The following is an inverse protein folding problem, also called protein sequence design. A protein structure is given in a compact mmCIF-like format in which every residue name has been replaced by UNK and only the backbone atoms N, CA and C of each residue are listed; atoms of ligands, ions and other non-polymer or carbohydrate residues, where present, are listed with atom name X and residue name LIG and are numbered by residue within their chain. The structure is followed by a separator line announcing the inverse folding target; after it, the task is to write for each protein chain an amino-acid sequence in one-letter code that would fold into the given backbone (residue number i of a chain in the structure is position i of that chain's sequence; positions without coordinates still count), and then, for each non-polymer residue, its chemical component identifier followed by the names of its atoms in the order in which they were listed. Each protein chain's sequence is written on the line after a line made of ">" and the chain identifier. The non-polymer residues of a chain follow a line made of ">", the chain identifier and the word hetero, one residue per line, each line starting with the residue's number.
data_IF_920048077899
#
_entry.id   IF_920048077899
#
_cell.length_a   1.000
_cell.length_b   1.000
_cell.length_c   1.000
_cell.angle_alpha   90.00
_cell.angle_beta   90.00
_cell.angle_gamma   90.00
#
_symmetry.space_group_name_H-M   'P 1'
#
loop_
_entity.id
_entity.type
_entity.pdbx_description
1 polymer ?
#
# COMPACT_ATOMS: atom_id res chain seq x y z
N UNK A 1 -27.32 66.73 -40.68
CA UNK A 1 -26.78 67.81 -40.46
C UNK A 1 -25.81 66.50 -39.31
N UNK A 2 -24.44 66.27 -39.92
CA UNK A 2 -22.85 66.90 -39.49
C UNK A 2 -23.11 65.61 -38.89
N UNK A 3 -21.67 64.60 -39.52
CA UNK A 3 -20.45 64.73 -39.08
C UNK A 3 -20.05 64.14 -38.46
N UNK A 4 -19.39 63.14 -38.92
CA UNK A 4 -17.79 62.64 -39.55
C UNK A 4 -16.86 62.90 -38.83
N UNK A 5 -15.89 61.69 -37.87
CA UNK A 5 -14.62 61.80 -38.25
C UNK A 5 -13.98 60.52 -37.75
N UNK A 6 -13.54 59.62 -39.01
CA UNK A 6 -12.13 59.21 -38.80
C UNK A 6 -10.86 59.34 -38.21
N UNK A 7 -10.12 58.69 -37.49
CA UNK A 7 -9.03 58.69 -37.54
C UNK A 7 -8.54 57.09 -37.12
N UNK A 8 -7.61 56.62 -38.36
CA UNK A 8 -7.02 55.60 -38.77
C UNK A 8 -5.53 55.80 -37.90
N UNK A 9 -4.75 54.98 -36.89
CA UNK A 9 -3.33 54.70 -36.49
C UNK A 9 -2.67 53.40 -37.47
N UNK A 10 -1.62 53.61 -37.80
CA UNK A 10 -1.12 52.81 -38.55
C UNK A 10 -0.16 51.43 -37.55
N UNK A 11 -0.67 50.22 -38.68
CA UNK A 11 0.30 49.16 -38.43
C UNK A 11 2.00 49.47 -38.49
N UNK A 12 2.66 49.17 -37.40
CA UNK A 12 3.59 48.72 -37.26
C UNK A 12 4.14 47.77 -37.02
N UNK A 13 4.50 47.10 -38.92
CA UNK A 13 5.60 45.99 -38.41
C UNK A 13 6.41 45.87 -37.81
N UNK A 14 6.79 45.07 -36.83
CA UNK A 14 8.26 44.47 -36.28
C UNK A 14 8.35 43.31 -36.66
N UNK A 15 9.76 42.76 -36.34
CA UNK A 15 9.92 41.41 -37.24
C UNK A 15 10.14 40.79 -35.78
N UNK A 16 9.51 39.53 -36.23
CA UNK A 16 9.93 38.01 -35.45
C UNK A 16 11.69 38.28 -35.36
N UNK A 17 11.69 37.51 -33.91
CA UNK A 17 13.51 36.75 -33.87
C UNK A 17 13.40 35.67 -33.98
N UNK A 18 14.31 34.77 -34.44
CA UNK A 18 14.91 33.05 -34.82
C UNK A 18 14.42 32.55 -34.07
N UNK A 19 13.55 31.41 -33.85
CA UNK A 19 14.46 29.97 -32.95
C UNK A 19 15.49 30.03 -32.58
N UNK A 20 15.88 30.00 -30.85
CA UNK A 20 17.26 29.52 -30.29
C UNK A 20 15.96 28.22 -29.73
N UNK A 21 17.28 27.14 -29.60
CA UNK A 21 17.06 26.22 -29.08
C UNK A 21 16.91 26.33 -27.78
N UNK A 22 15.46 25.90 -27.16
CA UNK A 22 15.42 25.84 -25.47
C UNK A 22 15.68 24.38 -25.23
N UNK A 23 16.49 24.75 -24.26
CA UNK A 23 17.69 23.75 -23.78
C UNK A 23 16.42 22.34 -22.59
N UNK A 24 16.61 21.30 -23.07
CA UNK A 24 15.76 20.31 -22.64
C UNK A 24 15.75 20.28 -20.75
N UNK A 25 16.40 21.08 -20.22
CA UNK A 25 16.82 20.80 -18.54
C UNK A 25 16.26 21.53 -17.80
N UNK A 26 14.71 22.15 -17.92
CA UNK A 26 13.90 23.01 -17.40
C UNK A 26 12.10 22.46 -17.26
N UNK A 27 12.33 21.32 -17.88
CA UNK A 27 11.05 20.79 -17.59
C UNK A 27 11.04 19.38 -16.17
N UNK A 28 12.24 19.70 -15.80
CA UNK A 28 11.82 18.92 -14.50
C UNK A 28 11.48 19.30 -12.83
N UNK A 29 11.30 20.84 -13.22
CA UNK A 29 10.15 21.26 -12.20
C UNK A 29 8.91 20.77 -11.94
N UNK A 30 8.68 19.74 -10.93
CA UNK A 30 7.79 20.02 -10.57
C UNK A 30 6.73 19.97 -10.20
N UNK A 31 5.57 20.49 -10.62
CA UNK A 31 4.53 21.26 -10.00
C UNK A 31 4.31 21.11 -7.93
N UNK A 32 4.25 22.29 -7.49
CA UNK A 32 4.89 22.06 -6.19
C UNK A 32 3.46 21.72 -5.83
N UNK A 33 2.90 20.31 -4.96
CA UNK A 33 2.10 19.85 -4.19
C UNK A 33 1.68 21.20 -2.97
N UNK A 34 1.07 21.63 -3.07
CA UNK A 34 0.51 22.49 -2.00
C UNK A 34 -0.16 21.69 -1.16
N UNK A 35 0.54 21.50 0.07
CA UNK A 35 -0.22 20.95 1.26
C UNK A 35 -0.98 21.57 1.54
N UNK A 36 -2.19 21.61 2.01
CA UNK A 36 -2.96 22.68 2.94
C UNK A 36 -3.03 22.00 4.06
N UNK A 37 -2.76 22.97 4.92
CA UNK A 37 -2.91 22.91 6.33
C UNK A 37 -1.59 22.35 7.37
N UNK A 38 -0.57 21.51 7.10
CA UNK A 38 0.33 20.51 7.02
C UNK A 38 1.26 21.07 6.83
N UNK A 39 2.12 22.85 7.52
CA UNK A 39 3.34 22.71 7.27
C UNK A 39 4.65 22.36 7.94
N UNK A 40 4.05 21.91 8.90
CA UNK A 40 5.64 20.99 9.34
C UNK A 40 5.41 19.86 9.29
N UNK A 41 6.68 19.23 8.74
CA UNK A 41 7.14 17.91 8.35
C UNK A 41 6.82 17.14 9.83
N UNK A 42 6.11 15.86 9.25
CA UNK A 42 5.55 15.00 9.89
C UNK A 42 6.36 14.59 11.23
N UNK A 43 6.31 14.28 12.13
CA UNK A 43 7.32 13.12 13.09
C UNK A 43 7.06 12.13 13.12
N UNK A 44 7.90 11.17 13.21
CA UNK A 44 7.87 9.85 12.81
C UNK A 44 7.32 9.19 14.18
N UNK A 45 6.35 8.16 13.51
CA UNK A 45 5.59 7.16 14.56
C UNK A 45 7.03 6.66 15.41
N UNK A 46 7.09 6.53 16.65
CA UNK A 46 7.90 6.05 17.97
C UNK A 46 7.36 4.43 18.32
N UNK A 47 8.34 3.85 18.94
CA UNK A 47 7.37 2.87 19.62
C UNK A 47 6.43 2.53 20.53
N UNK A 48 5.93 3.95 20.85
CA UNK A 48 5.07 4.05 22.56
C UNK A 48 3.73 3.74 20.98
N UNK A 49 3.49 4.19 19.84
CA UNK A 49 2.39 4.33 19.06
C UNK A 49 2.14 2.68 18.94
N UNK A 50 0.80 2.93 18.82
CA UNK A 50 -0.32 1.63 18.52
C UNK A 50 0.08 0.93 16.98
N UNK A 51 0.51 1.67 16.31
CA UNK A 51 0.84 1.52 14.88
C UNK A 51 2.27 0.69 15.24
N UNK A 52 3.42 1.05 15.99
CA UNK A 52 4.59 0.51 15.88
C UNK A 52 4.23 -1.72 16.86
N UNK A 53 3.24 -1.07 17.86
CA UNK A 53 2.74 -2.23 18.10
C UNK A 53 2.17 -3.71 17.50
N UNK A 54 1.42 -3.47 16.40
CA UNK A 54 0.36 -4.02 15.70
C UNK A 54 0.85 -4.54 13.88
N UNK A 55 1.63 -3.25 13.53
CA UNK A 55 2.15 -2.97 12.11
C UNK A 55 3.21 -3.83 12.38
N UNK A 56 3.72 -4.85 11.41
CA UNK A 56 4.53 -5.37 10.77
C UNK A 56 5.25 -6.64 12.05
N UNK A 57 4.15 -7.28 12.28
CA UNK A 57 4.12 -8.84 12.11
C UNK A 57 3.80 -9.58 11.72
N UNK A 58 4.50 -10.82 11.83
CA UNK A 58 4.09 -12.25 10.72
C UNK A 58 2.29 -12.86 11.05
N UNK A 59 1.76 -11.98 11.68
CA UNK A 59 0.35 -12.73 11.79
C UNK A 59 -0.04 -11.68 10.36
N UNK A 60 -0.03 -10.51 10.37
CA UNK A 60 -0.28 -9.64 9.17
C UNK A 60 -0.12 -10.47 7.97
N UNK A 61 0.41 -11.93 7.61
CA UNK A 61 0.53 -12.66 6.65
C UNK A 61 -1.15 -13.13 6.20
N UNK A 62 -1.30 -13.59 7.44
CA UNK A 62 -3.08 -14.06 7.69
C UNK A 62 -4.10 -12.81 6.56
N UNK A 63 -3.25 -11.73 6.74
CA UNK A 63 -4.12 -10.90 6.25
C UNK A 63 -3.94 -10.43 4.35
N UNK A 64 -2.79 -11.00 4.04
CA UNK A 64 -2.10 -10.29 3.16
C UNK A 64 -3.12 -10.50 1.29
N UNK A 65 -3.53 -11.75 1.81
CA UNK A 65 -4.46 -11.86 0.06
C UNK A 65 -5.76 -10.73 0.63
N UNK A 66 -6.02 -10.70 1.95
CA UNK A 66 -7.36 -9.60 1.78
C UNK A 66 -6.47 -8.52 1.42
N UNK A 67 -5.51 -8.40 2.03
CA UNK A 67 -5.14 -6.69 1.60
C UNK A 67 -5.13 -6.69 0.19
N UNK A 68 -4.30 -7.40 -0.46
CA UNK A 68 -4.27 -6.99 -1.74
C UNK A 68 -5.22 -7.40 -2.77
N UNK A 69 -6.45 -8.15 -1.92
CA UNK A 69 -7.86 -8.14 -3.40
C UNK A 69 -8.17 -6.84 -3.04
N UNK A 70 -8.56 -6.24 -1.43
CA UNK A 70 -8.99 -5.31 -1.22
C UNK A 70 -8.42 -3.93 -1.85
N UNK A 71 -7.12 -4.03 -2.03
CA UNK A 71 -6.43 -2.63 -2.92
C UNK A 71 -6.96 -2.66 -4.37
N UNK A 72 -6.73 -4.02 -4.77
CA UNK A 72 -6.78 -4.27 -6.51
C UNK A 72 -8.31 -4.32 -7.00
N UNK A 73 -9.56 -4.48 -6.16
CA UNK A 73 -11.13 -4.21 -6.51
C UNK A 73 -11.13 -2.80 -6.48
N UNK A 74 -10.08 -1.54 -5.96
CA UNK A 74 -10.17 -0.58 -7.00
C UNK A 74 -9.80 -0.24 -8.14
N UNK A 75 -10.78 0.34 -9.00
CA UNK A 75 -10.55 -0.05 -10.52
C UNK A 75 -9.68 0.64 -11.12
N UNK A 76 -8.97 1.76 -10.56
CA UNK A 76 -7.53 2.38 -10.89
C UNK A 76 -6.39 1.57 -10.64
N UNK A 77 -6.51 1.10 -9.19
CA UNK A 77 -5.02 0.13 -8.79
C UNK A 77 -5.17 -0.90 -9.47
N UNK A 78 -6.39 -1.80 -9.59
CA UNK A 78 -6.61 -2.71 -10.74
C UNK A 78 -5.80 -2.98 -11.69
N UNK A 79 -6.44 -1.68 -12.21
CA UNK A 79 -5.95 -1.88 -13.79
C UNK A 79 -4.19 -1.17 -13.90
N UNK A 80 -3.94 -0.44 -12.94
CA UNK A 80 -2.40 -0.56 -12.68
C UNK A 80 -1.59 -1.71 -12.30
N UNK A 81 -2.33 -2.70 -11.65
CA UNK A 81 -1.43 -3.69 -11.17
C UNK A 81 -2.08 -4.67 -12.47
N UNK A 82 -2.41 -4.82 -13.34
CA UNK A 82 -2.37 -5.56 -14.67
C UNK A 82 -1.48 -5.39 -15.46
N UNK A 83 -1.68 -3.85 -15.74
CA UNK A 83 -0.79 -3.03 -16.64
C UNK A 83 0.90 -3.38 -16.14
N UNK A 84 0.93 -2.87 -14.90
CA UNK A 84 2.83 -1.81 -14.58
C UNK A 84 3.23 -3.77 -13.37
N UNK A 85 2.47 -4.62 -13.32
CA UNK A 85 2.95 -5.60 -12.21
C UNK A 85 3.19 -7.10 -12.35
N UNK A 86 4.19 -7.22 -12.47
CA UNK A 86 4.35 -8.83 -12.43
C UNK A 86 4.40 -9.31 -11.25
N UNK A 87 3.35 -9.01 -10.36
CA UNK A 87 3.12 -9.80 -9.12
C UNK A 87 2.66 -10.91 -9.21
N UNK A 88 1.63 -11.16 -9.93
CA UNK A 88 1.51 -12.88 -10.33
C UNK A 88 2.03 -13.37 -10.54
N UNK A 89 3.35 -13.35 -11.12
CA UNK A 89 4.64 -14.46 -12.11
C UNK A 89 5.73 -14.48 -10.44
N UNK A 90 5.41 -13.51 -9.52
CA UNK A 90 6.53 -13.53 -8.49
C UNK A 90 6.30 -13.22 -7.03
N UNK A 91 4.86 -13.44 -6.70
CA UNK A 91 4.48 -13.75 -5.89
C UNK A 91 4.94 -12.84 -4.71
N UNK A 92 5.81 -14.10 -3.82
CA UNK A 92 6.25 -13.72 -2.82
C UNK A 92 7.46 -12.67 -2.78
N UNK A 93 8.52 -12.69 -3.36
CA UNK A 93 10.31 -11.91 -4.04
C UNK A 93 9.15 -10.29 -4.09
N UNK A 94 7.98 -10.16 -5.11
CA UNK A 94 7.09 -9.16 -5.40
C UNK A 94 6.57 -8.27 -3.88
N UNK A 95 6.09 -9.44 -3.20
CA UNK A 95 5.09 -9.42 -1.78
C UNK A 95 6.60 -8.25 -0.91
N UNK A 96 7.30 -9.23 -1.03
CA UNK A 96 8.74 -8.54 -0.08
C UNK A 96 9.57 -7.13 -0.30
N UNK A 97 9.65 -7.30 -1.49
CA UNK A 97 9.58 -5.84 -2.23
C UNK A 97 8.93 -4.37 -1.97
N UNK A 98 7.95 -5.45 -1.59
CA UNK A 98 6.84 -4.13 -1.11
C UNK A 98 6.69 -3.65 0.71
N UNK A 99 6.74 -4.75 1.02
CA UNK A 99 6.79 -4.86 2.35
C UNK A 99 8.18 -4.24 3.23
N UNK A 100 9.15 -3.99 2.85
CA UNK A 100 10.39 -3.87 3.50
C UNK A 100 10.33 -1.95 3.85
N UNK A 101 10.02 -2.02 2.08
CA UNK A 101 9.97 -0.16 1.71
C UNK A 101 8.85 0.49 2.43
N UNK A 102 7.63 -0.38 2.67
CA UNK A 102 6.59 0.12 3.38
C UNK A 102 6.66 -0.19 4.92
N UNK A 103 6.93 -0.73 5.25
CA UNK A 103 7.60 -1.21 6.78
C UNK A 103 8.61 0.10 7.11
N UNK A 104 9.18 0.35 5.96
CA UNK A 104 10.39 1.55 6.73
C UNK A 104 9.63 2.93 6.95
N UNK A 105 8.85 3.21 6.39
CA UNK A 105 7.46 4.79 6.25
C UNK A 105 7.09 4.65 7.46
N UNK A 106 7.04 3.24 8.38
CA UNK A 106 6.90 3.57 10.00
C UNK A 106 7.98 3.00 10.98
N UNK A 107 9.23 2.76 10.48
CA UNK A 107 10.05 1.88 11.26
C UNK A 107 11.28 2.52 11.39
N UNK A 108 11.81 3.64 10.14
CA UNK A 108 12.82 4.29 10.08
C UNK A 108 13.11 5.43 10.73
N UNK A 109 12.29 5.46 11.34
CA UNK A 109 12.75 6.70 12.32
C UNK A 109 12.71 8.17 11.31
N UNK A 110 13.83 9.44 11.92
CA UNK A 110 13.98 10.28 11.19
C UNK A 110 14.00 10.43 9.78
N UNK A 111 14.34 9.02 9.12
CA UNK A 111 14.41 8.64 7.31
C UNK A 111 12.93 8.28 7.16
N UNK A 112 11.77 8.35 8.10
CA UNK A 112 10.28 7.73 7.22
C UNK A 112 9.46 8.55 6.40
N UNK A 113 10.29 10.48 6.45
CA UNK A 113 9.70 11.32 5.60
C UNK A 113 10.47 10.93 4.06
N UNK A 114 11.66 10.63 4.19
CA UNK A 114 12.46 9.93 3.06
C UNK A 114 12.46 8.60 2.70
N UNK A 115 11.98 7.95 2.98
CA UNK A 115 11.44 6.37 2.95
C UNK A 115 10.04 6.56 2.34
N UNK A 116 8.97 7.42 2.32
CA UNK A 116 8.13 7.71 1.84
C UNK A 116 7.48 8.48 0.92
N UNK A 117 8.83 9.02 0.40
CA UNK A 117 8.68 9.60 -0.77
C UNK A 117 9.22 9.03 -1.85
N UNK A 118 10.60 8.17 -1.46
CA UNK A 118 11.17 7.19 -2.50
C UNK A 118 10.30 6.32 -2.77
N UNK A 119 8.70 5.89 -1.94
CA UNK A 119 7.92 4.86 -2.06
C UNK A 119 7.20 5.34 -2.71
N UNK A 120 6.91 6.38 -2.38
CA UNK A 120 5.97 7.89 -3.18
C UNK A 120 6.50 8.00 -4.78
N UNK A 121 7.71 8.21 -5.04
CA UNK A 121 8.36 8.30 -6.18
C UNK A 121 8.51 7.50 -6.97
N UNK A 122 8.41 6.27 -6.92
CA UNK A 122 8.38 5.01 -7.06
C UNK A 122 6.99 4.84 -8.52
N UNK A 123 6.00 5.68 -7.98
CA UNK A 123 4.98 5.26 -8.67
C UNK A 123 4.76 6.53 -9.72
N UNK A 124 5.86 6.94 -10.02
CA UNK A 124 5.42 8.35 -10.71
C UNK A 124 5.44 7.95 -12.56
N UNK A 125 5.59 6.83 -12.95
CA UNK A 125 5.77 6.49 -14.21
C UNK A 125 4.60 5.02 -14.16
N UNK A 126 3.68 5.04 -13.24
CA UNK A 126 2.23 4.20 -13.15
C UNK A 126 1.28 4.86 -13.61
N UNK A 127 1.21 4.82 -14.74
CA UNK A 127 -0.45 5.42 -15.54
C UNK A 127 -0.51 4.70 -16.52
N UNK A 128 -2.20 4.97 -17.12
CA UNK A 128 -2.61 4.59 -17.87
C UNK A 128 -3.91 4.64 -18.35
N UNK A 129 -4.43 3.74 -19.26
CA UNK A 129 -5.86 3.78 -19.47
C UNK A 129 -6.23 2.42 -19.62
N UNK A 130 -7.60 2.18 -18.83
CA UNK A 130 -8.07 0.85 -18.31
C UNK A 130 -9.11 0.35 -20.06
N UNK A 131 -9.04 -0.89 -19.63
CA UNK A 131 -10.30 -1.91 -20.87
C UNK A 131 -11.43 -0.92 -21.18
N UNK A 132 -11.80 -0.09 -20.21
CA UNK A 132 -13.00 0.55 -20.21
C UNK A 132 -13.12 2.11 -20.75
N UNK A 133 -11.43 2.56 -21.20
CA UNK A 133 -11.45 4.09 -21.45
C UNK A 133 -11.18 4.56 -20.08
N UNK A 134 -10.90 4.45 -18.92
CA UNK A 134 -10.88 4.95 -17.65
C UNK A 134 -9.15 5.25 -17.48
N UNK A 135 -9.17 6.38 -17.38
CA UNK A 135 -7.58 7.05 -17.52
C UNK A 135 -7.54 6.73 -15.95
N UNK A 136 -6.34 6.22 -15.57
CA UNK A 136 -5.50 6.01 -14.04
C UNK A 136 -4.42 6.59 -14.24
N UNK A 137 -3.89 6.83 -12.26
CA UNK A 137 -2.46 7.58 -12.30
C UNK A 137 -2.48 6.52 -10.74
N UNK A 138 -1.74 5.75 -10.69
CA UNK A 138 -1.03 5.63 -8.99
C UNK A 138 -0.96 6.65 -7.85
N UNK A 139 -0.53 8.19 -8.87
CA UNK A 139 -0.09 8.93 -7.99
C UNK A 139 -1.56 9.65 -7.58
N UNK A 140 -2.75 9.40 -8.15
CA UNK A 140 -3.98 9.86 -7.82
C UNK A 140 -3.85 9.67 -6.37
N UNK A 141 -4.24 10.78 -5.30
CA UNK A 141 -4.40 11.29 -4.28
C UNK A 141 -5.75 10.01 -3.44
N UNK A 142 -6.37 9.83 -4.27
CA UNK A 142 -7.86 9.25 -4.13
C UNK A 142 -7.53 7.78 -4.39
N UNK A 143 -6.69 7.15 -5.21
CA UNK A 143 -6.32 6.24 -5.38
C UNK A 143 -5.06 5.71 -4.47
N UNK A 144 -4.11 6.90 -4.19
CA UNK A 144 -3.16 6.21 -3.23
C UNK A 144 -3.73 6.11 -1.90
N UNK A 145 -4.32 7.34 -1.37
CA UNK A 145 -5.44 7.02 -0.29
C UNK A 145 -5.50 5.57 0.12
N UNK A 146 -6.63 5.35 -1.35
CA UNK A 146 -7.11 3.73 -0.54
C UNK A 146 -5.98 2.76 -0.84
N UNK A 147 -4.76 2.63 -1.15
CA UNK A 147 -3.90 2.28 -0.76
C UNK A 147 -3.69 1.78 0.56
N UNK A 148 -2.82 3.24 0.91
CA UNK A 148 -2.65 3.29 2.44
C UNK A 148 -4.00 2.90 3.31
N UNK A 149 -4.87 3.34 3.29
CA UNK A 149 -6.20 3.00 4.07
C UNK A 149 -6.32 1.83 4.16
N UNK A 150 -6.04 0.76 3.41
CA UNK A 150 -6.14 -0.79 3.32
C UNK A 150 -4.67 -1.07 4.46
N UNK A 151 -3.99 -0.84 4.21
CA UNK A 151 -2.80 -1.19 5.13
C UNK A 151 -3.17 -0.58 6.84
N UNK A 152 -3.64 0.53 6.97
CA UNK A 152 -4.27 0.99 8.37
C UNK A 152 -5.49 0.32 8.80
N UNK A 153 -6.63 -0.06 7.91
CA UNK A 153 -7.41 -1.18 8.05
C UNK A 153 -6.96 -2.45 8.60
N UNK A 154 -5.66 -2.90 8.11
CA UNK A 154 -4.82 -4.19 8.15
C UNK A 154 -4.40 -4.06 9.85
N UNK A 155 -3.76 -2.93 10.15
CA UNK A 155 -3.33 -2.88 11.70
C UNK A 155 -4.43 -2.94 12.57
N UNK A 156 -5.81 -2.47 12.31
CA UNK A 156 -6.66 -2.37 12.92
C UNK A 156 -7.37 -3.72 13.06
N UNK A 157 -7.56 -4.38 12.11
CA UNK A 157 -7.84 -5.89 11.95
C UNK A 157 -6.66 -6.66 12.94
N UNK A 158 -5.65 -6.80 12.27
CA UNK A 158 -4.20 -7.17 13.39
C UNK A 158 -4.36 -7.20 15.20
N UNK A 159 -5.12 -6.24 15.37
CA UNK A 159 -4.87 -5.93 16.73
C UNK A 159 -6.25 -6.31 17.36
N UNK A 160 -7.71 -6.33 16.64
CA UNK A 160 -8.78 -7.09 16.88
C UNK A 160 -8.89 -8.18 16.62
N UNK A 161 -8.10 -8.62 16.13
CA UNK A 161 -8.09 -10.17 15.86
C UNK A 161 -7.12 -11.35 16.28
N UNK A 162 -6.04 -10.80 16.45
CA UNK A 162 -5.00 -11.32 17.22
C UNK A 162 -4.13 -10.39 17.81
N UNK A 163 -4.44 -9.60 18.23
CA UNK A 163 -3.81 -8.42 19.42
C UNK A 163 -4.39 -8.51 20.47
N UNK A 164 -5.85 -9.39 20.96
CA UNK A 164 -6.56 -9.03 21.90
C UNK A 164 -7.59 -8.30 22.14
N UNK A 165 -8.01 -7.06 20.82
CA UNK A 165 -8.96 -6.34 20.73
C UNK A 165 -8.46 -4.65 21.06
N UNK A 166 -9.46 -3.86 20.65
CA UNK A 166 -9.25 -2.40 20.82
C UNK A 166 -10.14 -1.63 21.20
N UNK A 167 -9.92 -0.65 22.53
CA UNK A 167 -11.08 -0.04 23.11
C UNK A 167 -11.28 1.38 22.32
N UNK A 168 -12.34 2.04 21.88
CA UNK A 168 -12.32 2.63 21.03
C UNK A 168 -11.46 4.40 20.89
N UNK A 169 -11.28 4.45 21.97
CA UNK A 169 -9.98 5.52 21.90
C UNK A 169 -8.68 5.04 21.63
N UNK A 170 -8.66 3.78 21.73
CA UNK A 170 -7.26 2.98 20.90
C UNK A 170 -7.67 3.01 19.65
N UNK A 171 -8.29 2.78 18.63
CA UNK A 171 -9.17 3.14 17.41
C UNK A 171 -8.96 4.17 16.67
N UNK A 172 -9.41 5.65 17.70
CA UNK A 172 -9.14 6.82 17.37
C UNK A 172 -7.54 7.19 17.52
N UNK A 173 -6.58 6.73 18.37
CA UNK A 173 -4.98 6.83 18.21
C UNK A 173 -4.50 5.85 17.00
N UNK A 174 -4.86 5.36 16.32
CA UNK A 174 -4.89 4.25 15.64
C UNK A 174 -5.00 5.17 14.60
N UNK A 175 -6.39 5.99 14.04
CA UNK A 175 -6.62 6.65 13.22
C UNK A 175 -5.62 7.85 13.27
N UNK A 176 -5.11 8.91 14.30
CA UNK A 176 -4.46 9.64 14.32
C UNK A 176 -3.07 9.09 13.85
N UNK A 177 -2.45 8.32 13.91
CA UNK A 177 -0.98 7.72 13.71
C UNK A 177 -1.14 7.39 12.43
N UNK A 178 -2.23 6.60 11.80
CA UNK A 178 -2.21 6.56 10.43
C UNK A 178 -2.11 7.82 10.05
N UNK A 179 -2.86 8.96 10.17
CA UNK A 179 -2.82 10.18 9.02
C UNK A 179 -1.13 10.75 8.99
N UNK A 180 -0.24 10.70 10.18
CA UNK A 180 1.00 10.83 10.46
C UNK A 180 2.05 9.92 9.35
N UNK A 181 1.12 8.84 9.69
CA UNK A 181 2.01 8.11 8.42
C UNK A 181 2.22 8.38 6.97
N UNK A 182 0.52 8.55 6.50
CA UNK A 182 0.24 8.69 5.02
C UNK A 182 0.96 10.02 5.25
N UNK A 183 1.41 10.91 5.64
CA UNK A 183 1.95 12.52 5.87
C UNK A 183 3.59 11.94 5.26
N UNK A 184 4.28 10.84 5.55
CA UNK A 184 5.44 10.75 5.11
C UNK A 184 5.68 10.72 4.07
N UNK A 185 4.55 9.96 2.98
CA UNK A 185 4.48 10.17 2.37
C UNK A 185 4.99 11.10 1.02
N UNK A 186 4.54 12.76 1.37
CA UNK A 186 4.33 13.59 0.92
C UNK A 186 3.72 13.64 0.09
N UNK A 187 1.75 12.41 -0.25
CA UNK A 187 0.78 13.30 -1.06
C UNK A 187 0.26 13.94 -0.37
N UNK A 188 -1.03 14.16 -1.60
CA UNK A 188 -1.72 15.59 -1.24
C UNK A 188 -2.70 14.95 0.25
N UNK A 189 -3.10 15.52 1.57
CA UNK A 189 -4.44 15.06 2.17
C UNK A 189 -5.51 15.48 1.95
N UNK A 190 -5.63 15.96 0.65
CA UNK A 190 -7.40 16.37 0.35
C UNK A 190 -8.53 15.27 0.53
N UNK A 191 -8.16 13.75 0.04
CA UNK A 191 -9.04 12.38 0.38
C UNK A 191 -9.15 11.86 1.76
N UNK A 192 -8.33 12.47 2.68
CA UNK A 192 -7.74 11.84 4.00
C UNK A 192 -9.13 11.99 5.11
N UNK A 193 -9.63 11.44 5.64
CA UNK A 193 -10.72 11.92 6.21
C UNK A 193 -10.15 12.96 7.59
N UNK A 194 -10.61 13.60 8.56
CA UNK A 194 -10.32 14.45 9.39
C UNK A 194 -10.63 13.91 10.82
N UNK A 195 -11.75 12.51 10.91
CA UNK A 195 -12.53 12.01 12.33
C UNK A 195 -11.96 10.62 11.82
N UNK A 196 -12.26 9.50 12.62
CA UNK A 196 -12.69 8.39 12.84
C UNK A 196 -14.08 7.93 11.98
N UNK A 197 -15.02 9.17 12.44
CA UNK A 197 -16.27 8.41 11.92
C UNK A 197 -16.54 8.90 10.57
N UNK A 198 -15.46 9.93 10.40
CA UNK A 198 -15.27 10.31 8.58
C UNK A 198 -14.74 8.81 7.63
N UNK A 199 -13.97 8.23 8.72
CA UNK A 199 -12.78 7.23 7.70
C UNK A 199 -13.77 6.02 7.74
N UNK A 200 -14.92 5.95 9.16
CA UNK A 200 -15.94 4.86 8.72
C UNK A 200 -16.70 5.04 7.64
N UNK A 201 -17.26 6.16 7.10
CA UNK A 201 -18.10 6.64 6.12
C UNK A 201 -17.33 6.13 4.94
N UNK A 202 -16.19 6.93 4.96
CA UNK A 202 -15.45 6.71 3.59
C UNK A 202 -15.17 4.91 3.21
N UNK A 203 -14.57 4.38 4.54
CA UNK A 203 -14.74 2.85 4.14
C UNK A 203 -15.84 2.44 3.62
N UNK A 204 -16.88 2.22 4.27
CA UNK A 204 -18.38 2.25 3.84
C UNK A 204 -18.33 2.30 2.72
N UNK A 205 -18.54 3.34 2.11
CA UNK A 205 -18.89 4.41 0.48
C UNK A 205 -17.78 3.61 -0.52
N UNK A 206 -16.57 3.20 -0.26
CA UNK A 206 -15.57 2.34 -0.74
C UNK A 206 -16.27 1.13 -1.09
N UNK A 207 -16.29 0.36 0.07
CA UNK A 207 -17.01 -1.24 -0.33
C UNK A 207 -18.01 -1.47 -0.85
N UNK A 208 -19.17 -0.21 -0.48
CA UNK A 208 -20.51 -0.53 -1.40
C UNK A 208 -20.64 0.27 -2.61
N UNK A 209 -19.76 1.33 -3.26
CA UNK A 209 -19.71 1.98 -3.96
C UNK A 209 -19.04 2.06 -4.61
N UNK A 210 -17.49 1.80 -4.64
CA UNK A 210 -16.27 2.06 -5.80
C UNK A 210 -16.03 0.50 -6.22
N UNK A 211 -15.84 -0.26 -5.06
CA UNK A 211 -14.98 -1.41 -5.41
C UNK A 211 -15.67 -2.09 -6.44
N UNK A 212 -14.64 -2.69 -7.19
CA UNK A 212 -15.28 -3.46 -8.17
C UNK A 212 -14.70 -5.16 -8.08
N UNK A 213 -15.00 -6.41 -8.71
CA UNK A 213 -14.54 -7.55 -8.65
C UNK A 213 -14.53 -7.75 -9.95
N UNK A 214 -12.73 -7.25 -10.03
CA UNK A 214 -12.05 -7.27 -11.42
C UNK A 214 -11.06 -8.20 -11.31
N UNK A 215 -10.61 -8.93 -12.39
CA UNK A 215 -9.45 -9.35 -12.63
C UNK A 215 -8.22 -9.42 -11.86
N UNK A 216 -7.92 -8.53 -11.87
CA UNK A 216 -6.50 -8.48 -10.67
C UNK A 216 -6.83 -9.00 -9.38
N UNK A 217 -8.18 -8.48 -8.35
CA UNK A 217 -8.26 -8.99 -7.14
C UNK A 217 -8.58 -10.39 -7.13
N UNK A 218 -9.37 -10.96 -8.10
CA UNK A 218 -9.70 -12.51 -8.09
C UNK A 218 -8.53 -12.85 -8.52
N UNK A 219 -7.33 -12.48 -9.30
CA UNK A 219 -5.75 -13.25 -9.35
C UNK A 219 -5.11 -13.23 -8.09
N UNK A 220 -5.31 -11.99 -7.24
CA UNK A 220 -4.37 -12.25 -5.92
C UNK A 220 -5.22 -13.50 -4.62
N UNK A 221 -6.06 -13.60 -5.36
CA UNK A 221 -7.15 -14.53 -4.79
C UNK A 221 -6.58 -16.27 -5.10
N UNK A 222 -6.55 -15.70 -6.36
CA UNK A 222 -5.82 -17.54 -6.78
C UNK A 222 -4.44 -18.07 -6.54
N UNK A 223 -4.09 -19.22 -5.98
CA UNK A 223 -2.77 -19.49 -5.94
C UNK A 223 -2.52 -20.53 -6.84
N UNK A 224 -3.49 -21.10 -7.48
CA UNK A 224 -3.39 -22.39 -8.07
C UNK A 224 -1.98 -22.58 -9.12
N UNK A 225 -2.18 -21.26 -9.49
CA UNK A 225 -0.72 -21.08 -10.47
C UNK A 225 0.74 -20.23 -10.06
N UNK A 226 0.51 -20.56 -8.79
CA UNK A 226 1.78 -19.93 -8.02
C UNK A 226 3.00 -20.95 -8.43
N UNK A 227 4.38 -20.54 -8.62
CA UNK A 227 5.32 -21.34 -9.09
C UNK A 227 6.26 -21.74 -8.09
N UNK A 228 6.88 -23.03 -8.21
CA UNK A 228 7.38 -23.21 -7.20
C UNK A 228 8.64 -22.40 -6.88
N UNK A 229 9.08 -21.83 -5.45
CA UNK A 229 10.60 -21.21 -5.27
C UNK A 229 11.76 -22.05 -5.61
N UNK A 230 12.65 -21.62 -6.24
CA UNK A 230 13.86 -22.46 -6.63
C UNK A 230 14.60 -23.08 -5.11
N UNK A 231 14.42 -22.61 -4.23
CA UNK A 231 14.93 -23.54 -2.82
C UNK A 231 13.69 -24.82 -2.72
N UNK A 232 12.58 -25.06 -3.64
CA UNK A 232 11.50 -25.61 -2.92
C UNK A 232 11.54 -26.97 -4.34
N UNK A 233 12.57 -26.47 -5.22
CA UNK A 233 12.24 -27.72 -6.49
C UNK A 233 12.44 -29.10 -5.90
N UNK A 234 12.97 -29.12 -4.88
CA UNK A 234 13.16 -30.76 -4.55
C UNK A 234 11.64 -31.42 -4.34
N UNK A 235 10.83 -30.27 -3.81
CA UNK A 235 9.53 -30.73 -3.72
C UNK A 235 9.05 -32.01 -5.19
N UNK A 236 8.27 -32.76 -4.88
CA UNK A 236 7.58 -33.32 -6.11
C UNK A 236 6.67 -32.63 -6.37
N UNK A 237 5.81 -32.61 -7.83
CA UNK A 237 5.13 -31.47 -7.99
C UNK A 237 3.53 -31.95 -8.31
N UNK A 238 3.41 -33.49 -7.32
CA UNK A 238 1.99 -33.60 -7.01
C UNK A 238 1.71 -32.80 -5.42
N UNK A 239 2.52 -33.60 -4.86
CA UNK A 239 3.26 -32.41 -3.28
C UNK A 239 2.94 -31.24 -3.52
N UNK A 240 3.81 -30.22 -4.28
CA UNK A 240 3.75 -28.89 -4.46
C UNK A 240 1.64 -28.47 -4.69
N UNK A 241 1.07 -29.12 -5.94
CA UNK A 241 0.06 -29.25 -5.89
C UNK A 241 -0.88 -29.02 -4.61
N UNK A 242 -0.71 -29.87 -4.10
CA UNK A 242 -1.88 -30.21 -2.68
C UNK A 242 -1.28 -29.10 -1.53
N UNK A 243 -0.09 -28.97 -1.48
CA UNK A 243 0.04 -27.67 -0.73
C UNK A 243 -0.44 -26.66 -1.22
N UNK A 244 -0.50 -26.06 -2.52
CA UNK A 244 -1.13 -25.06 -3.03
C UNK A 244 -2.71 -25.10 -2.95
N UNK A 245 -3.62 -26.31 -2.91
CA UNK A 245 -4.70 -26.49 -2.61
C UNK A 245 -5.05 -26.57 -1.50
N UNK A 246 -4.76 -26.55 -0.41
CA UNK A 246 -4.49 -26.51 0.84
C UNK A 246 -4.49 -25.10 1.26
N UNK A 247 -3.57 -24.68 1.13
CA UNK A 247 -2.76 -22.89 1.23
C UNK A 247 -3.66 -22.10 0.20
N UNK A 248 -4.40 -22.29 -0.55
CA UNK A 248 -5.30 -21.68 -1.14
C UNK A 248 -6.70 -21.52 -0.65
N UNK A 249 -7.52 -22.82 -0.14
CA UNK A 249 -8.72 -22.98 0.89
C UNK A 249 -8.26 -21.95 2.31
N UNK A 250 -7.00 -22.32 2.57
CA UNK A 250 -6.80 -21.56 4.22
C UNK A 250 -6.86 -20.34 3.94
N UNK A 251 -6.01 -19.45 2.99
CA UNK A 251 -6.26 -18.14 2.70
C UNK A 251 -7.53 -17.69 1.95
N UNK A 252 -8.41 -18.44 1.18
CA UNK A 252 -9.27 -17.49 1.12
C UNK A 252 -10.28 -18.05 2.05
N UNK A 253 -10.29 -19.05 3.10
CA UNK A 253 -11.21 -18.76 4.24
C UNK A 253 -10.90 -17.69 5.14
N UNK A 254 -9.64 -17.28 5.48
CA UNK A 254 -9.23 -15.92 6.06
C UNK A 254 -9.49 -14.45 5.81
N UNK A 255 -9.16 -14.32 3.98
CA UNK A 255 -10.12 -13.48 3.42
C UNK A 255 -11.28 -12.63 3.69
N UNK A 256 -12.15 -13.86 3.22
CA UNK A 256 -13.16 -14.13 3.34
C UNK A 256 -13.95 -14.11 4.42
N UNK A 257 -13.60 -13.97 5.86
CA UNK A 257 -13.69 -13.85 6.90
C UNK A 257 -13.70 -12.39 7.41
N UNK A 258 -12.19 -11.57 6.53
CA UNK A 258 -12.26 -10.46 7.06
C UNK A 258 -12.61 -9.40 6.06
N UNK A 259 -13.61 -10.21 4.73
CA UNK A 259 -14.06 -8.86 4.15
C UNK A 259 -15.32 -8.57 4.73
N UNK A 260 -15.97 -6.97 4.50
CA UNK A 260 -17.49 -6.44 5.10
C UNK A 260 -18.23 -7.46 3.85
N UNK A 261 -19.42 -7.36 4.71
CA UNK A 261 -20.39 -8.25 4.11
C UNK A 261 -20.70 -7.85 2.66
N UNK A 262 -20.92 -6.27 2.29
CA UNK A 262 -21.36 -6.30 1.18
C UNK A 262 -19.76 -6.49 0.19
N UNK A 263 -18.82 -5.97 0.17
CA UNK A 263 -17.83 -6.92 -0.58
C UNK A 263 -17.26 -8.37 -0.45
N UNK A 264 -17.89 -9.64 0.77
CA UNK A 264 -18.41 -10.74 0.31
C UNK A 264 -19.14 -10.89 -0.92
N UNK A 265 -20.49 -10.00 -0.96
CA UNK A 265 -21.84 -10.30 -2.10
C UNK A 265 -20.74 -9.79 -3.30
N UNK A 266 -20.00 -8.98 -3.49
CA UNK A 266 -19.77 -8.50 -4.74
C UNK A 266 -18.81 -9.49 -5.18
N UNK A 267 -18.36 -9.96 -4.18
CA UNK A 267 -17.28 -11.23 -4.48
C UNK A 267 -17.86 -12.67 -4.69
N UNK A 268 -19.11 -12.61 -4.36
CA UNK A 268 -19.68 -13.76 -4.39
C UNK A 268 -19.30 -14.80 -3.61
N UNK A 269 -19.08 -14.55 -2.52
CA UNK A 269 -18.93 -15.76 -1.45
C UNK A 269 -19.81 -15.74 -0.11
N UNK A 270 -19.97 -16.87 -0.11
CA UNK A 270 -21.16 -17.54 1.39
C UNK A 270 -20.17 -16.93 2.49
N UNK A 271 -20.72 -16.77 4.02
CA UNK A 271 -20.33 -16.74 5.06
C UNK A 271 -21.32 -17.42 5.60
N UNK A 272 -21.06 -18.60 6.70
CA UNK A 272 -22.14 -19.09 8.01
C UNK A 272 -21.77 -18.59 8.97
N UNK A 273 -22.55 -19.15 9.91
CA UNK A 273 -22.44 -18.79 11.37
C UNK A 273 -21.08 -20.20 12.00
N UNK A 274 -21.33 -21.24 11.21
CA UNK A 274 -20.12 -22.39 11.45
C UNK A 274 -18.80 -21.89 10.94
N UNK A 275 -18.43 -21.06 9.93
CA UNK A 275 -17.20 -20.44 9.17
C UNK A 275 -16.86 -19.18 10.34
N UNK A 276 -17.61 -18.25 10.77
CA UNK A 276 -17.39 -17.18 11.91
C UNK A 276 -17.10 -17.81 13.11
N UNK A 277 -18.01 -18.98 13.28
CA UNK A 277 -17.14 -19.65 14.63
C UNK A 277 -15.77 -20.55 14.74
N UNK A 278 -15.36 -20.88 13.39
CA UNK A 278 -13.75 -21.65 13.08
C UNK A 278 -12.92 -20.47 13.17
N UNK A 279 -13.39 -19.36 12.74
CA UNK A 279 -12.23 -18.36 12.25
C UNK A 279 -11.90 -17.89 13.52
N UNK A 280 -13.12 -17.17 14.46
CA UNK A 280 -12.73 -17.22 16.00
C UNK A 280 -11.84 -17.79 16.66
N UNK A 281 -12.38 -18.63 16.46
CA UNK A 281 -11.07 -20.06 17.34
C UNK A 281 -9.98 -19.86 16.99
N UNK A 282 -9.61 -20.22 15.28
CA UNK A 282 -8.43 -20.03 15.25
C UNK A 282 -7.88 -18.28 15.30
N UNK A 283 -8.63 -17.33 15.64
CA UNK A 283 -7.98 -16.40 16.12
C UNK A 283 -7.40 -16.03 17.60
N UNK A 284 -8.75 -16.79 18.21
CA UNK A 284 -7.84 -17.22 19.67
C UNK A 284 -6.50 -17.80 19.80
N UNK A 285 -6.35 -18.61 19.50
CA UNK A 285 -4.94 -19.72 18.96
C UNK A 285 -4.07 -18.96 18.61
N UNK A 286 -4.05 -18.34 17.69
CA UNK A 286 -3.29 -17.25 17.08
C UNK A 286 -2.73 -16.15 18.28
N UNK A 287 -3.88 -15.77 18.43
CA UNK A 287 -3.51 -14.60 19.81
C UNK A 287 -3.03 -15.35 21.09
N UNK A 288 -3.15 -16.68 21.51
CA UNK A 288 -2.63 -17.58 22.52
C UNK A 288 -1.04 -16.97 22.11
N UNK A 289 -1.02 -18.20 21.46
CA UNK A 289 0.57 -17.99 20.69
C UNK A 289 1.31 -17.51 20.45
N UNK A 290 0.67 -16.00 20.36
CA UNK A 290 1.21 -14.88 20.21
C UNK A 290 1.94 -13.97 21.68
N UNK A 291 1.22 -14.45 22.78
CA UNK A 291 1.58 -14.53 23.92
C UNK A 291 3.05 -15.28 25.08
N UNK A 292 3.01 -16.75 24.35
CA UNK A 292 3.42 -17.48 24.55
C UNK A 292 5.03 -17.69 23.73
N UNK A 293 5.26 -17.39 23.23
CA UNK A 293 6.51 -17.12 21.51
C UNK A 293 7.01 -16.00 21.71
N UNK A 294 8.19 -16.06 21.67
CA UNK A 294 9.10 -14.93 22.14
C UNK A 294 8.99 -13.63 20.83
N UNK A 295 8.44 -12.71 21.23
CA UNK A 295 8.28 -11.28 20.65
C UNK A 295 8.96 -11.27 19.61
N UNK A 296 10.14 -11.04 19.33
CA UNK A 296 11.35 -10.94 18.41
C UNK A 296 11.18 -11.79 17.12
N UNK A 297 10.41 -13.21 17.81
CA UNK A 297 10.25 -14.16 16.11
C UNK A 297 8.94 -13.51 15.83
N UNK A 298 8.23 -13.07 15.87
CA UNK A 298 6.92 -12.50 15.69
C UNK A 298 6.94 -11.34 14.94
N UNK A 299 8.25 -10.55 14.67
CA UNK A 299 8.54 -9.32 14.23
C UNK A 299 9.01 -9.71 12.87
N UNK A 300 8.42 -8.98 12.03
CA UNK A 300 8.93 -8.32 10.60
C UNK A 300 11.05 -7.77 11.09
N UNK A 301 11.39 -8.40 10.01
CA UNK A 301 13.14 -7.75 10.89
C UNK A 301 13.08 -6.26 10.63
N UNK A 302 12.58 -5.46 9.39
CA UNK A 302 12.69 -4.16 9.64
C UNK A 302 12.42 -3.71 10.82
N UNK A 303 10.87 -4.03 11.86
CA UNK A 303 10.27 -3.50 12.75
C UNK A 303 11.58 -3.97 13.87
N UNK A 304 11.80 -5.17 14.17
CA UNK A 304 12.84 -6.25 14.91
C UNK A 304 13.80 -5.36 15.11
N UNK A 305 15.02 -4.90 14.08
CA UNK A 305 15.77 -3.44 13.87
C UNK A 305 15.43 -1.98 14.70
N UNK A 306 14.47 -1.65 14.00
CA UNK A 306 14.09 -0.12 14.69
C UNK A 306 13.74 0.00 16.09
N UNK A 307 13.20 -1.57 16.92
CA UNK A 307 13.05 -1.53 18.34
C UNK A 307 14.22 -1.90 18.57
N UNK A 308 15.33 -2.94 18.28
CA UNK A 308 16.40 -2.70 18.76
C UNK A 308 17.28 -1.55 18.64
N UNK A 309 17.02 -0.27 17.70
CA UNK A 309 17.37 0.92 17.78
C UNK A 309 17.04 2.18 18.96
N UNK A 310 15.87 1.42 19.00
CA UNK A 310 14.70 2.01 20.20
C UNK A 310 15.16 2.14 21.84
N UNK A 311 15.51 0.69 21.79
CA UNK A 311 15.98 -0.26 23.36
C UNK A 311 17.68 0.08 23.27
N UNK A 312 18.36 1.01 22.46
CA UNK A 312 19.82 1.04 22.36
C UNK A 312 20.69 -0.38 22.51
N UNK A 313 19.91 -1.59 22.14
CA UNK A 313 20.75 -2.48 21.50
C UNK A 313 21.34 -2.28 20.17
N UNK A 314 20.57 -1.38 19.04
CA UNK A 314 21.97 -1.09 18.06
C UNK A 314 21.70 0.28 18.42
N UNK A 315 23.46 0.61 17.47
CA UNK A 315 23.38 2.03 17.22
C UNK A 315 22.00 2.56 16.49
N UNK A 316 21.86 4.18 16.80
CA UNK A 316 20.67 4.53 16.05
C UNK A 316 21.42 5.18 14.40
N UNK A 317 22.31 5.12 14.17
CA UNK A 317 22.81 5.33 12.86
C UNK A 317 22.74 3.53 12.03
N UNK A 318 22.44 2.70 12.95
CA UNK A 318 22.71 1.30 12.02
C UNK A 318 22.18 1.43 10.94
N UNK A 319 22.48 0.13 9.75
CA UNK A 319 22.21 0.54 8.53
C UNK A 319 20.55 -0.48 9.11
N UNK A 320 19.74 0.00 7.98
CA UNK A 320 18.32 -0.10 7.41
C UNK A 320 18.33 -1.56 7.07
N UNK A 321 17.32 -2.32 7.32
CA UNK A 321 17.18 -3.69 7.06
C UNK A 321 16.55 -3.73 5.42
N UNK A 322 17.31 -4.06 4.81
CA UNK A 322 16.33 -3.85 3.40
C UNK A 322 15.90 -5.61 2.83
N UNK A 323 15.33 -5.66 2.01
CA UNK A 323 14.64 -6.49 1.27
C UNK A 323 16.42 -7.41 0.60
N UNK A 324 15.91 -8.67 1.40
CA UNK A 324 16.95 -10.00 1.32
C UNK A 324 17.56 -9.67 -0.43
N UNK A 325 18.77 -9.55 -0.74
CA UNK A 325 19.24 -9.60 -1.94
C UNK A 325 18.63 -10.79 -3.42
N UNK A 326 18.01 -12.21 -2.15
CA UNK A 326 17.66 -13.48 -2.79
C UNK A 326 15.93 -13.18 -2.80
N UNK A 327 15.46 -11.96 -3.44
CA UNK A 327 13.81 -11.46 -3.35
C UNK A 327 14.06 -10.34 -4.35
N UNK A 328 15.11 -9.35 -4.70
CA UNK A 328 15.81 -8.40 -5.52
C UNK A 328 15.47 -8.96 -7.14
N UNK A 329 14.73 -8.16 -7.76
CA UNK A 329 15.15 -8.60 -9.31
C UNK A 329 16.69 -8.65 -9.78
N UNK A 330 16.88 -9.13 -11.17
CA UNK A 330 18.62 -8.63 -11.99
C UNK A 330 18.47 -6.63 -11.83
N UNK A 331 20.02 -6.94 -11.46
CA UNK A 331 19.70 -5.44 -11.58
C UNK A 331 19.19 -4.24 -12.48
N UNK A 332 19.88 -5.05 -14.05
CA UNK A 332 18.86 -4.38 -15.15
C UNK A 332 17.82 -3.94 -14.84
N UNK A 333 16.56 -4.67 -14.16
CA UNK A 333 15.48 -4.44 -14.10
C UNK A 333 14.71 -3.95 -12.67
N UNK A 334 15.87 -3.35 -12.06
CA UNK A 334 15.60 -2.45 -10.67
C UNK A 334 14.62 -1.71 -10.69
N UNK A 335 14.85 -0.34 -11.52
CA UNK A 335 14.60 0.58 -12.11
C UNK A 335 12.94 0.81 -12.78
N UNK A 336 12.34 -0.76 -13.20
CA UNK A 336 11.77 -0.83 -13.79
C UNK A 336 10.21 -1.02 -12.92
N UNK A 337 9.55 -0.33 -12.53
CA UNK A 337 8.11 -0.05 -12.16
C UNK A 337 7.15 -1.53 -11.87
N UNK A 338 7.76 -2.35 -12.66
CA UNK A 338 6.71 -3.63 -12.56
C UNK A 338 7.31 -4.63 -11.98
N UNK A 339 8.85 -4.58 -11.43
CA UNK A 339 9.47 -5.47 -10.28
C UNK A 339 8.95 -4.39 -9.40
N UNK A 340 8.85 -3.61 -9.19
CA UNK A 340 9.10 -2.66 -7.68
C UNK A 340 9.34 -2.82 -6.63
N UNK A 341 10.69 -2.44 -6.87
CA UNK A 341 11.87 -2.51 -5.98
C UNK A 341 12.62 -0.97 -6.09
N UNK A 342 12.15 -0.35 -5.07
CA UNK A 342 12.19 1.14 -4.79
C UNK A 342 13.67 0.91 -3.95
N UNK A 343 14.66 1.30 -4.01
CA UNK A 343 15.93 1.74 -3.19
C UNK A 343 15.66 2.51 -2.53
N UNK A 344 15.52 1.94 -1.35
CA UNK A 344 15.49 2.96 -0.06
C UNK A 344 16.97 3.33 0.48
#
# INVERSE_FOLDING_TARGET
>A
MTQDTSETCPVSRERRPSEGQQDASSLAAGCPVTSGGYDAPPLPLGPDSLTWRYFGQWTGLFQGTWAGSMQNMHPQLGAAVQEHSIFFMERIPRLLRSIYPIGGVVFDGDRAPKTGAEVRDYHIGIKGTDERGRRYSALNPDVFYWAHATFFKSTLLAAEKFGGGLTEDQKRQLFDEHITWYRMYGMSMRPVPKTWEEFQEYWDHMCNNVLENNWAAREVMDLSTMPKHPSLEWIPDPLWRLNLQVMQRFLTFMTVALYDPSVRELMGYDWSPRQEWLHRRFCDVVTLATKVLPKRWLMHPRKRSAIDRATGRLPVDAPLVETPARNLPPVEYRGQPQFYCPQV
#
